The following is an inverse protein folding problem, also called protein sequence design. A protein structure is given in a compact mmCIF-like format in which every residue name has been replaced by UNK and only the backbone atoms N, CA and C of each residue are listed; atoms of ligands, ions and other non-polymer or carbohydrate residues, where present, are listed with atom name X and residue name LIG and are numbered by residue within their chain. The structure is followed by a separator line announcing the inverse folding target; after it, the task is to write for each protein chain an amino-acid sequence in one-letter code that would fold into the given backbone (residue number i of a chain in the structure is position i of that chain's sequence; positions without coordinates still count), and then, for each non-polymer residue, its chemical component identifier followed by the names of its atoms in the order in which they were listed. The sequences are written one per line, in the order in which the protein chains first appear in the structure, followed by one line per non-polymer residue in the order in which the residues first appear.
data_IF_955699785257
#
_entry.id   IF_955699785257
#
_cell.length_a   1.000
_cell.length_b   1.000
_cell.length_c   1.000
_cell.angle_alpha   90.00
_cell.angle_beta   90.00
_cell.angle_gamma   90.00
#
_symmetry.space_group_name_H-M   'P 1'
#
loop_
_entity.id
_entity.type
_entity.pdbx_description
1 polymer ?
#
# COMPACT_ATOMS: atom_id res chain seq x y z
N UNK A 1 11.19 0.13 -1.93
CA UNK A 1 10.94 1.11 -3.05
C UNK A 1 10.65 2.53 -2.69
N UNK A 2 10.58 2.77 -3.88
CA UNK A 2 9.92 5.21 -3.54
C UNK A 2 8.90 5.58 -4.57
N UNK A 3 8.48 6.61 -3.94
CA UNK A 3 7.39 7.04 -4.54
C UNK A 3 7.30 7.40 -5.63
N UNK A 4 8.19 7.64 -6.44
CA UNK A 4 9.01 8.34 -8.11
C UNK A 4 8.73 6.97 -8.72
N UNK A 5 9.04 5.13 -7.48
CA UNK A 5 9.33 4.15 -8.93
C UNK A 5 7.81 3.45 -9.15
N UNK A 6 6.51 3.86 -8.14
CA UNK A 6 5.55 3.35 -8.52
C UNK A 6 4.47 3.63 -9.66
N UNK A 7 4.93 4.65 -10.36
CA UNK A 7 4.53 4.28 -11.73
C UNK A 7 5.41 4.78 -13.18
N UNK A 8 6.72 4.16 -12.54
CA UNK A 8 7.80 3.66 -13.81
C UNK A 8 7.97 3.10 -14.61
N UNK A 9 6.69 3.01 -15.30
CA UNK A 9 6.15 2.01 -16.41
C UNK A 9 6.91 2.13 -17.58
N UNK A 10 7.22 1.34 -18.26
CA UNK A 10 7.08 1.27 -19.99
C UNK A 10 6.15 1.48 -20.34
N UNK A 11 5.89 1.92 -21.58
CA UNK A 11 4.81 2.54 -22.33
C UNK A 11 3.91 1.51 -22.83
N UNK A 12 4.29 0.27 -22.90
CA UNK A 12 3.64 -1.14 -23.19
C UNK A 12 3.11 -1.60 -21.54
N UNK A 13 4.13 -1.39 -20.67
CA UNK A 13 3.33 -2.03 -19.02
C UNK A 13 2.47 -0.88 -18.46
N UNK A 14 2.11 -0.08 -18.78
CA UNK A 14 1.59 1.64 -18.57
C UNK A 14 0.24 1.11 -19.40
N UNK A 15 0.09 0.85 -21.00
CA UNK A 15 -1.13 0.03 -21.67
C UNK A 15 -1.93 -1.03 -20.92
N UNK A 16 -1.10 -2.39 -20.95
CA UNK A 16 -1.80 -3.04 -20.33
C UNK A 16 -2.52 -2.95 -18.98
N UNK A 17 -1.71 -1.96 -18.04
CA UNK A 17 -2.57 -1.64 -16.61
C UNK A 17 -3.85 -1.03 -17.00
N UNK A 18 -3.93 0.22 -17.97
CA UNK A 18 -5.09 1.26 -18.47
C UNK A 18 -6.34 0.18 -18.83
N UNK A 19 -5.95 -0.98 -19.37
CA UNK A 19 -6.56 -1.99 -20.05
C UNK A 19 -8.43 -2.27 -19.09
N UNK A 20 -7.89 -2.22 -17.88
CA UNK A 20 -8.49 -2.55 -17.13
C UNK A 20 -9.57 -1.98 -16.52
N UNK A 21 -9.20 -0.38 -16.87
CA UNK A 21 -10.40 0.76 -16.45
C UNK A 21 -10.89 0.98 -17.60
N UNK A 22 -10.07 0.78 -18.99
CA UNK A 22 -11.00 0.74 -19.96
C UNK A 22 -12.53 -0.29 -20.27
N UNK A 23 -11.63 -1.44 -19.88
CA UNK A 23 -12.89 -2.66 -19.98
C UNK A 23 -13.89 -2.71 -18.45
N UNK A 24 -13.64 -1.85 -17.24
CA UNK A 24 -14.73 -2.17 -16.42
C UNK A 24 -15.40 -1.16 -17.26
N UNK A 25 -14.99 0.06 -17.44
CA UNK A 25 -16.02 1.27 -18.29
C UNK A 25 -16.65 1.34 -19.13
N UNK A 26 -16.48 -0.12 -20.06
CA UNK A 26 -17.08 -0.70 -20.90
C UNK A 26 -18.62 -1.57 -20.78
N UNK A 27 -18.45 -2.37 -19.25
CA UNK A 27 -19.16 -2.81 -18.36
C UNK A 27 -20.29 -1.96 -17.69
N UNK A 28 -19.74 -1.33 -16.82
CA UNK A 28 -20.22 -0.69 -15.85
C UNK A 28 -20.41 0.99 -16.58
N UNK A 29 -21.50 1.17 -16.22
CA UNK A 29 -21.74 3.04 -16.21
C UNK A 29 -21.00 3.46 -15.38
N UNK A 30 -19.94 4.40 -15.59
CA UNK A 30 -19.12 5.22 -14.49
C UNK A 30 -18.89 6.43 -14.88
N UNK A 31 -19.55 7.23 -13.96
CA UNK A 31 -19.54 8.85 -14.08
C UNK A 31 -17.67 9.16 -14.37
N UNK A 32 -17.74 9.86 -15.40
CA UNK A 32 -16.25 10.60 -15.46
C UNK A 32 -15.36 11.31 -13.70
N UNK A 33 -16.39 11.93 -13.08
CA UNK A 33 -16.24 12.14 -11.51
C UNK A 33 -15.24 10.55 -10.61
N UNK A 34 -16.63 9.78 -10.90
CA UNK A 34 -16.31 8.80 -9.67
C UNK A 34 -14.94 7.71 -10.47
N UNK A 35 -14.82 7.83 -11.95
CA UNK A 35 -13.22 7.49 -12.80
C UNK A 35 -12.38 8.40 -11.96
N UNK A 36 -12.64 9.31 -12.01
CA UNK A 36 -11.24 10.32 -11.51
C UNK A 36 -11.21 9.89 -10.00
N UNK A 37 -11.69 9.82 -9.08
CA UNK A 37 -11.92 9.98 -7.47
C UNK A 37 -11.18 8.48 -7.36
N UNK A 38 -11.15 7.47 -8.31
CA UNK A 38 -10.93 6.59 -7.87
C UNK A 38 -9.56 6.12 -8.61
N UNK A 39 -9.13 6.92 -9.40
CA UNK A 39 -7.61 6.96 -10.02
C UNK A 39 -7.04 7.29 -9.53
N UNK A 40 -7.30 8.65 -8.66
CA UNK A 40 -6.59 9.62 -8.04
C UNK A 40 -6.33 8.49 -6.18
N UNK A 41 -7.17 8.20 -5.77
CA UNK A 41 -7.48 7.17 -4.78
C UNK A 41 -6.17 6.24 -4.71
N UNK A 42 -6.35 5.30 -5.99
CA UNK A 42 -5.35 4.74 -6.55
C UNK A 42 -3.35 4.97 -6.57
N UNK A 43 -3.48 5.92 -7.01
CA UNK A 43 -2.32 7.11 -7.14
C UNK A 43 -1.88 7.23 -5.89
N UNK A 44 -2.49 7.42 -5.22
CA UNK A 44 -2.23 8.51 -3.70
C UNK A 44 -2.14 6.41 -2.69
N UNK A 45 -2.91 5.95 -2.84
CA UNK A 45 -2.22 4.21 -2.14
C UNK A 45 -1.27 3.84 -2.92
N UNK A 46 -0.87 3.88 -3.95
CA UNK A 46 0.22 3.57 -4.79
C UNK A 46 1.53 3.82 -4.00
N UNK A 47 1.76 5.59 -4.38
CA UNK A 47 2.50 6.52 -3.64
C UNK A 47 3.06 6.08 -2.16
N UNK A 48 1.73 5.96 -1.38
CA UNK A 48 1.81 6.15 0.28
C UNK A 48 2.62 4.49 0.55
N UNK A 49 2.22 3.63 -0.52
CA UNK A 49 2.67 1.94 -0.09
C UNK A 49 4.45 2.29 -0.59
N UNK A 50 4.84 2.80 -1.56
CA UNK A 50 6.10 3.35 -1.88
C UNK A 50 6.98 4.35 -1.49
N UNK A 51 6.73 4.91 0.19
CA UNK A 51 6.88 6.19 0.83
C UNK A 51 8.55 5.59 1.30
N UNK A 52 7.93 4.59 1.48
CA UNK A 52 9.27 4.28 2.90
C UNK A 52 8.92 4.64 4.10
N UNK A 53 7.87 5.25 4.08
CA UNK A 53 7.66 5.80 6.20
C UNK A 53 6.47 4.70 6.68
N UNK A 54 6.00 4.21 7.31
CA UNK A 54 5.07 3.83 7.83
C UNK A 54 4.50 5.39 8.63
N UNK A 55 3.25 5.58 8.05
CA UNK A 55 2.50 6.24 8.25
C UNK A 55 1.14 5.80 9.20
N UNK A 56 0.85 4.99 8.56
CA UNK A 56 -0.28 4.40 9.81
C UNK A 56 0.08 3.79 11.25
N UNK A 57 -0.92 4.62 12.32
CA UNK A 57 -1.14 4.98 13.19
C UNK A 57 -1.30 3.27 13.93
N UNK A 58 -0.17 2.99 15.17
CA UNK A 58 -0.03 1.91 16.00
C UNK A 58 -1.33 2.36 17.14
N UNK A 59 -1.70 1.00 17.46
CA UNK A 59 -2.53 0.93 18.57
C UNK A 59 -1.79 0.57 20.40
N UNK A 60 -2.50 0.28 21.84
CA UNK A 60 -1.44 0.61 22.31
C UNK A 60 -0.72 -0.95 22.50
N UNK A 61 -0.68 -2.30 21.58
CA UNK A 61 -0.35 -3.37 21.59
C UNK A 61 1.10 -3.17 20.27
N UNK A 62 1.05 -1.86 19.62
CA UNK A 62 2.13 -1.78 18.31
C UNK A 62 1.55 -2.58 17.22
N UNK A 63 0.52 -3.34 16.75
CA UNK A 63 -0.32 -3.19 15.90
C UNK A 63 -0.92 -2.16 15.39
N UNK A 64 -1.20 -2.71 13.70
CA UNK A 64 -1.74 -1.36 13.07
C UNK A 64 -3.54 -1.00 13.62
N UNK A 65 -3.76 0.28 14.04
CA UNK A 65 -5.07 0.81 14.01
C UNK A 65 -5.86 0.54 13.45
N UNK A 66 -5.48 0.42 12.58
CA UNK A 66 -6.99 0.05 11.07
C UNK A 66 -6.09 -1.40 10.24
N UNK A 67 -6.01 -2.67 11.16
CA UNK A 67 -5.54 -3.74 10.87
C UNK A 67 -5.89 -4.69 9.57
N UNK A 68 -7.29 -3.94 9.06
CA UNK A 68 -7.85 -4.48 7.55
C UNK A 68 -7.25 -3.65 6.20
N UNK A 69 -6.62 -2.27 6.59
CA UNK A 69 -5.92 -1.84 5.19
C UNK A 69 -4.48 -2.27 4.87
N UNK A 70 -3.84 -2.39 4.38
CA UNK A 70 -2.89 -2.42 3.87
C UNK A 70 -2.24 -1.26 4.04
N UNK A 71 -0.84 -2.05 5.45
CA UNK A 71 -0.16 -0.65 5.88
C UNK A 71 1.01 -0.08 4.39
N UNK A 72 2.21 0.59 4.58
CA UNK A 72 3.39 0.77 4.25
C UNK A 72 3.89 -0.35 4.63
N UNK A 73 4.37 -1.30 5.29
CA UNK A 73 5.22 -2.03 5.83
C UNK A 73 4.70 -3.11 5.35
N UNK A 74 2.97 -3.12 5.10
CA UNK A 74 2.47 -4.76 4.36
C UNK A 74 3.11 -4.58 3.11
N UNK A 75 3.09 -3.65 2.27
CA UNK A 75 3.36 -3.12 0.74
C UNK A 75 4.98 -3.13 1.02
N UNK A 76 5.75 -3.10 1.67
CA UNK A 76 7.35 -2.83 1.78
C UNK A 76 7.56 -4.41 1.86
N UNK A 77 6.93 -5.27 2.80
CA UNK A 77 7.08 -6.75 2.77
C UNK A 77 6.83 -7.30 1.87
N UNK A 78 5.54 -6.79 0.66
CA UNK A 78 4.92 -7.65 -0.53
C UNK A 78 6.48 -7.49 -1.42
N UNK A 79 7.34 -6.19 -1.28
CA UNK A 79 8.69 -6.08 -2.08
C UNK A 79 9.68 -7.22 -1.65
N UNK A 80 9.63 -7.05 -0.33
CA UNK A 80 10.86 -8.29 -0.05
C UNK A 80 10.58 -9.49 -0.31
N UNK A 81 9.37 -9.86 -0.16
CA UNK A 81 9.08 -10.86 -0.16
C UNK A 81 8.28 -11.45 -1.26
N UNK A 82 8.01 -11.76 -2.75
CA UNK A 82 7.26 -11.76 -3.84
C UNK A 82 5.97 -12.42 -3.58
N UNK A 83 5.91 -13.60 -2.47
CA UNK A 83 5.10 -14.68 -1.85
C UNK A 83 3.85 -14.25 -1.11
N UNK A 84 4.47 -12.89 -0.48
CA UNK A 84 2.78 -12.72 0.77
C UNK A 84 2.83 -11.16 -0.18
N UNK A 85 1.56 -10.88 0.72
CA UNK A 85 0.80 -9.27 1.29
C UNK A 85 0.73 -8.81 -0.39
N UNK A 86 -0.12 -9.46 -1.10
CA UNK A 86 -0.88 -9.53 -2.94
C UNK A 86 -2.25 -8.15 -2.67
N UNK A 87 -2.78 -7.67 -1.31
CA UNK A 87 -3.77 -6.54 -1.13
C UNK A 87 -2.96 -5.61 -1.11
N UNK A 88 -3.21 -4.42 -2.38
CA UNK A 88 -2.92 -3.48 -2.42
C UNK A 88 -3.54 -2.37 -1.31
N UNK A 89 -4.66 -2.66 -1.18
CA UNK A 89 -5.90 -1.36 -0.02
C UNK A 89 -6.10 -1.97 1.64
N UNK A 90 -6.44 -3.57 1.30
CA UNK A 90 -6.76 -4.13 2.21
C UNK A 90 -6.23 -5.60 2.37
N UNK A 91 -5.96 -6.07 3.48
CA UNK A 91 -5.21 -7.23 4.37
C UNK A 91 -6.37 -8.53 4.00
N UNK A 92 -7.61 -8.32 4.03
CA UNK A 92 -8.91 -9.45 4.41
C UNK A 92 -8.10 -9.84 3.09
N UNK A 93 -7.86 -9.88 1.81
CA UNK A 93 -7.43 -11.16 0.61
C UNK A 93 -6.33 -12.06 1.29
N UNK A 94 -5.11 -11.27 1.79
CA UNK A 94 -4.48 -12.18 2.23
C UNK A 94 -4.83 -13.37 3.62
N UNK A 95 -5.07 -12.19 4.56
CA UNK A 95 -5.63 -13.01 5.20
C UNK A 95 -6.36 -14.44 5.27
N UNK A 96 -7.79 -14.27 4.08
CA UNK A 96 -8.36 -15.26 3.98
C UNK A 96 -8.00 -16.39 2.75
N UNK A 97 -6.83 -15.90 2.07
CA UNK A 97 -5.83 -16.57 1.70
C UNK A 97 -4.96 -17.05 1.83
N UNK A 98 -4.08 -17.08 3.57
CA UNK A 98 -3.45 -17.04 3.77
C UNK A 98 -1.78 -16.90 3.34
N UNK A 99 -1.71 -15.39 3.14
CA UNK A 99 -0.89 -14.89 1.96
C UNK A 99 -0.53 -13.87 2.65
N UNK A 100 -0.79 -13.78 4.08
CA UNK A 100 -0.24 -12.66 4.90
C UNK A 100 1.03 -12.65 5.33
N UNK A 101 1.86 -12.26 5.20
CA UNK A 101 3.39 -12.58 5.53
C UNK A 101 2.97 -12.17 7.00
N UNK A 102 4.08 -13.87 7.68
CA UNK A 102 3.84 -14.28 9.22
C UNK A 102 4.69 -13.46 10.29
N UNK A 103 5.66 -12.39 9.51
CA UNK A 103 6.35 -11.32 9.96
C UNK A 103 6.09 -9.88 10.12
N UNK A 104 4.77 -9.51 9.13
CA UNK A 104 3.46 -8.57 9.24
C UNK A 104 4.17 -7.50 10.16
N UNK A 105 3.36 -7.95 11.32
CA UNK A 105 2.61 -7.18 13.07
C UNK A 105 4.29 -6.93 13.75
N UNK A 106 5.49 -7.76 13.45
CA UNK A 106 6.69 -7.50 14.27
C UNK A 106 7.34 -6.31 13.43
N UNK A 107 7.32 -6.42 11.95
CA UNK A 107 7.93 -5.29 10.31
C UNK A 107 7.15 -3.68 11.01
N UNK A 108 5.79 -3.99 11.48
CA UNK A 108 5.38 -2.96 11.36
C UNK A 108 5.58 -2.28 13.36
N UNK A 109 5.46 -3.39 14.32
CA UNK A 109 5.89 -2.28 14.99
C UNK A 109 7.54 -1.73 15.17
N UNK A 110 8.16 -2.29 14.51
CA UNK A 110 9.73 -2.08 14.05
C UNK A 110 9.73 -0.76 13.49
N UNK A 111 8.69 -0.64 12.72
CA UNK A 111 8.72 0.84 11.49
C UNK A 111 8.00 1.45 12.39
N UNK A 112 7.33 1.14 13.24
CA UNK A 112 6.53 2.67 13.87
C UNK A 112 7.23 3.05 14.92
N UNK A 113 8.34 2.30 15.71
CA UNK A 113 9.07 2.89 16.60
C UNK A 113 10.10 3.36 16.71
N UNK A 114 10.73 2.87 15.06
CA UNK A 114 11.72 3.52 14.19
C UNK A 114 11.72 5.11 14.22
N UNK A 115 10.17 5.42 13.49
CA UNK A 115 9.61 6.78 13.57
C UNK A 115 9.59 7.39 14.53
N UNK A 116 8.97 6.81 15.51
CA UNK A 116 8.76 7.58 16.43
C UNK A 116 10.37 8.03 17.55
N UNK A 117 11.70 7.16 17.16
CA UNK A 117 12.79 7.49 17.63
C UNK A 117 12.77 7.92 17.21
N UNK A 118 13.00 9.00 15.55
CA UNK A 118 13.80 9.83 14.84
C UNK A 118 12.79 11.01 15.62
N UNK A 119 11.77 11.41 15.51
CA UNK A 119 11.08 12.15 15.40
C UNK A 119 11.33 12.57 17.08
N UNK A 120 11.81 12.16 17.81
CA UNK A 120 12.37 12.44 19.35
C UNK A 120 13.85 13.03 19.17
N UNK A 121 14.47 12.83 18.46
CA UNK A 121 16.10 13.45 18.05
C UNK A 121 15.63 14.89 17.88
N UNK A 122 16.67 15.62 19.08
CA UNK A 122 16.74 16.75 19.05
C UNK A 122 17.54 17.37 17.90
N UNK A 123 17.07 18.49 16.97
CA UNK A 123 17.35 19.01 15.60
C UNK A 123 19.11 19.68 16.55
N UNK A 124 20.06 19.05 16.38
CA UNK A 124 21.33 19.41 16.36
C UNK A 124 21.55 20.37 15.74
#
# INVERSE_FOLDING_TARGET
PTPWTAYAFDASEAFVNAVFLLLFMAIMPTSVLAAFIFTAHMMLRNAIGHSGYEIFPANREGRPLFDWMATVTHHDLHHARPRANFGLYFTWWDKLMGTEDPTYYDEFQRAVTRCALRTRRPAN
#
